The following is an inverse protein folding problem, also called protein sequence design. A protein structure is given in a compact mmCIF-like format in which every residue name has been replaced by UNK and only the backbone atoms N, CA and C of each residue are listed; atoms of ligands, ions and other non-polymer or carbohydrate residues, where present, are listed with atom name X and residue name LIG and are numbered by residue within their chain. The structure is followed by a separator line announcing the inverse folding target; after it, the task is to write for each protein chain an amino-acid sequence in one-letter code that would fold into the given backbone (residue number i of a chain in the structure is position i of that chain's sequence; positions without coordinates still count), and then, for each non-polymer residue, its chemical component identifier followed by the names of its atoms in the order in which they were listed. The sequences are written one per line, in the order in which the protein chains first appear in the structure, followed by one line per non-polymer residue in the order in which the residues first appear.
data_IF_998654355494
#
_entry.id   IF_998654355494
#
_cell.length_a   1.000
_cell.length_b   1.000
_cell.length_c   1.000
_cell.angle_alpha   90.00
_cell.angle_beta   90.00
_cell.angle_gamma   90.00
#
_symmetry.space_group_name_H-M   'P 1'
#
loop_
_entity.id
_entity.type
_entity.pdbx_description
1 polymer ?
#
# COMPACT_ATOMS: atom_id res chain seq x y z
N UNK A 1 46.91 -35.81 -53.29
CA UNK A 1 45.79 -36.06 -52.81
C UNK A 1 45.60 -35.68 -51.25
N UNK A 2 44.22 -34.87 -51.14
CA UNK A 2 42.89 -35.59 -51.16
C UNK A 2 41.92 -34.27 -51.86
N UNK A 3 40.84 -34.27 -52.07
CA UNK A 3 39.90 -33.79 -52.96
C UNK A 3 38.85 -34.09 -52.12
N UNK A 4 38.22 -32.88 -51.23
CA UNK A 4 36.84 -33.58 -50.72
C UNK A 4 35.84 -32.29 -51.36
N UNK A 5 35.22 -32.63 -52.46
CA UNK A 5 33.92 -31.81 -52.68
C UNK A 5 32.91 -31.18 -51.64
N UNK A 6 32.87 -30.12 -51.45
CA UNK A 6 31.25 -29.30 -51.13
C UNK A 6 30.21 -30.48 -51.51
N UNK A 7 29.26 -30.68 -49.99
CA UNK A 7 28.24 -31.40 -50.36
C UNK A 7 27.16 -30.60 -50.02
N UNK A 8 26.16 -31.02 -50.75
CA UNK A 8 24.81 -29.93 -50.61
C UNK A 8 24.40 -29.50 -49.32
N UNK A 9 24.14 -28.62 -49.43
CA UNK A 9 23.42 -27.75 -47.79
C UNK A 9 21.53 -28.23 -48.07
N UNK A 10 21.66 -29.03 -46.69
CA UNK A 10 20.07 -29.17 -46.65
C UNK A 10 19.45 -28.32 -46.66
N UNK A 11 18.05 -28.03 -46.84
CA UNK A 11 17.18 -27.00 -46.22
C UNK A 11 17.01 -27.18 -45.03
N UNK A 12 17.20 -25.63 -44.40
CA UNK A 12 16.38 -25.96 -43.08
C UNK A 12 15.24 -25.95 -43.32
N UNK A 13 14.94 -27.12 -42.61
CA UNK A 13 13.22 -27.08 -42.28
C UNK A 13 12.69 -26.35 -41.52
N UNK A 14 11.86 -25.62 -42.12
CA UNK A 14 10.86 -24.34 -41.23
C UNK A 14 10.05 -24.66 -40.48
N UNK A 15 9.76 -24.80 -39.31
CA UNK A 15 8.93 -25.52 -38.99
C UNK A 15 7.62 -24.57 -38.78
N UNK A 16 6.44 -25.07 -39.31
CA UNK A 16 5.57 -23.73 -39.27
C UNK A 16 4.05 -24.48 -38.59
N UNK A 17 3.39 -24.04 -37.81
CA UNK A 17 2.37 -23.69 -37.04
C UNK A 17 1.28 -23.59 -37.68
N UNK A 18 -0.24 -24.50 -37.92
CA UNK A 18 -1.49 -23.31 -38.04
C UNK A 18 -2.23 -23.43 -36.43
N UNK A 19 -2.84 -22.13 -37.16
CA UNK A 19 -3.67 -21.15 -35.53
C UNK A 19 -5.08 -21.81 -35.89
N UNK A 20 -5.84 -22.86 -35.60
CA UNK A 20 -7.39 -22.77 -36.24
C UNK A 20 -7.86 -21.98 -34.63
N UNK A 21 -8.99 -21.42 -35.09
CA UNK A 21 -10.41 -20.77 -34.11
C UNK A 21 -11.26 -21.39 -34.20
N UNK A 22 -12.57 -21.43 -33.29
CA UNK A 22 -13.17 -22.21 -33.03
C UNK A 22 -14.36 -20.99 -33.56
N UNK A 23 -15.36 -21.88 -34.71
CA UNK A 23 -16.36 -20.33 -35.18
C UNK A 23 -16.98 -21.53 -34.95
N UNK A 24 -18.52 -20.53 -34.14
CA UNK A 24 -19.47 -21.10 -34.04
C UNK A 24 -20.89 -20.41 -35.05
N UNK A 25 -21.23 -21.24 -35.91
CA UNK A 25 -22.30 -20.93 -36.81
C UNK A 25 -23.37 -21.69 -36.88
N UNK A 26 -24.63 -21.29 -36.35
CA UNK A 26 -26.49 -21.85 -36.82
C UNK A 26 -26.21 -22.95 -36.15
N UNK A 27 -25.51 -23.29 -34.72
CA UNK A 27 -25.78 -24.84 -34.00
C UNK A 27 -24.96 -25.40 -34.51
N UNK A 28 -24.04 -25.36 -35.17
CA UNK A 28 -22.52 -26.00 -35.38
C UNK A 28 -21.52 -25.92 -35.09
N UNK A 29 -20.24 -26.18 -34.72
CA UNK A 29 -18.68 -25.72 -34.21
C UNK A 29 -18.21 -26.15 -35.21
N UNK A 30 -17.01 -24.87 -35.68
CA UNK A 30 -16.28 -25.49 -36.86
C UNK A 30 -15.13 -24.96 -36.90
N UNK A 31 -14.14 -25.92 -37.11
CA UNK A 31 -12.51 -25.25 -37.01
C UNK A 31 -12.51 -24.55 -38.43
N UNK A 32 -12.00 -23.05 -38.39
CA UNK A 32 -11.73 -22.12 -39.13
C UNK A 32 -10.48 -22.04 -38.84
N UNK A 33 -9.31 -22.03 -39.92
CA UNK A 33 -7.59 -21.62 -39.62
C UNK A 33 -7.92 -20.15 -39.82
N UNK A 34 -7.42 -19.26 -38.60
CA UNK A 34 -7.00 -18.08 -38.33
C UNK A 34 -5.61 -17.77 -38.78
N UNK A 35 -4.58 -18.23 -38.46
CA UNK A 35 -2.83 -18.01 -39.32
C UNK A 35 -2.16 -19.07 -38.74
N UNK A 36 -0.71 -18.39 -39.36
CA UNK A 36 0.40 -19.18 -39.66
C UNK A 36 1.03 -18.78 -38.56
N UNK A 37 1.93 -19.50 -37.61
CA UNK A 37 3.09 -18.95 -36.51
C UNK A 37 4.43 -19.69 -37.52
N UNK A 38 5.16 -18.81 -37.78
CA UNK A 38 7.03 -19.14 -37.86
C UNK A 38 7.91 -18.63 -37.09
N UNK A 39 8.99 -19.67 -36.97
CA UNK A 39 10.10 -19.13 -36.10
C UNK A 39 10.39 -17.50 -36.20
N UNK A 40 9.99 -16.94 -37.44
CA UNK A 40 9.93 -15.50 -37.69
C UNK A 40 8.75 -14.45 -37.31
N UNK A 41 7.45 -14.78 -36.50
CA UNK A 41 6.48 -14.55 -35.82
C UNK A 41 5.19 -15.17 -36.40
N UNK A 42 4.04 -14.43 -36.10
CA UNK A 42 2.65 -14.93 -36.62
C UNK A 42 2.26 -14.31 -37.44
N UNK A 43 1.93 -14.58 -38.74
CA UNK A 43 0.84 -13.51 -39.35
C UNK A 43 -0.58 -13.57 -39.37
N UNK A 44 -1.30 -12.96 -38.61
CA UNK A 44 -2.40 -12.84 -38.44
C UNK A 44 -3.73 -12.20 -39.01
N UNK A 45 -4.89 -12.70 -39.39
CA UNK A 45 -6.11 -12.38 -40.05
C UNK A 45 -6.89 -11.99 -38.70
N UNK A 46 -7.70 -10.96 -38.72
CA UNK A 46 -8.80 -10.84 -37.36
C UNK A 46 -9.44 -12.38 -36.89
N UNK A 47 -8.92 -12.06 -35.01
CA UNK A 47 -9.34 -12.93 -34.55
C UNK A 47 -10.62 -12.87 -34.57
N UNK A 48 -11.81 -13.97 -34.40
CA UNK A 48 -13.32 -13.75 -33.84
C UNK A 48 -13.37 -14.41 -32.35
N UNK A 49 -13.24 -13.79 -30.99
CA UNK A 49 -13.37 -14.38 -30.11
C UNK A 49 -14.65 -14.34 -29.45
N UNK A 50 -15.46 -15.24 -29.03
CA UNK A 50 -17.14 -15.44 -28.82
C UNK A 50 -18.05 -14.86 -29.72
N UNK A 51 -17.72 -14.97 -31.16
CA UNK A 51 -18.53 -14.23 -31.77
C UNK A 51 -18.71 -13.18 -32.36
N UNK A 52 -17.98 -11.76 -31.45
CA UNK A 52 -17.39 -10.66 -32.19
C UNK A 52 -16.42 -10.41 -32.88
N UNK A 53 -16.40 -9.64 -33.74
CA UNK A 53 -14.76 -9.35 -34.69
C UNK A 53 -14.24 -8.72 -33.87
N UNK A 54 -13.12 -8.95 -33.41
CA UNK A 54 -12.41 -7.95 -32.64
C UNK A 54 -12.08 -6.93 -33.67
N UNK A 55 -12.61 -5.54 -33.12
CA UNK A 55 -11.78 -4.59 -34.31
C UNK A 55 -10.91 -4.26 -33.12
N UNK A 56 -9.40 -3.52 -33.27
CA UNK A 56 -8.20 -2.85 -32.73
C UNK A 56 -8.90 -1.66 -31.85
N UNK A 57 -10.33 -1.23 -31.80
CA UNK A 57 -10.80 -0.15 -31.17
C UNK A 57 -10.80 -0.80 -29.81
N UNK A 58 -10.07 -1.27 -28.71
CA UNK A 58 -10.13 -1.02 -27.46
C UNK A 58 -11.05 -0.10 -26.97
N UNK A 59 -12.23 -0.36 -26.52
CA UNK A 59 -13.15 0.20 -26.07
C UNK A 59 -12.20 1.30 -24.96
N UNK A 60 -12.29 2.30 -24.59
CA UNK A 60 -11.91 3.12 -23.49
C UNK A 60 -12.71 3.09 -22.66
N UNK A 61 -12.51 1.51 -22.01
CA UNK A 61 -13.68 1.21 -20.67
C UNK A 61 -12.43 1.63 -19.60
N UNK A 62 -12.75 2.97 -19.40
CA UNK A 62 -11.98 2.55 -16.87
C UNK A 62 -12.38 2.34 -16.66
N UNK A 63 -10.91 1.36 -16.14
CA UNK A 63 -10.81 0.31 -15.20
C UNK A 63 -11.25 0.53 -13.88
N UNK A 64 -12.26 0.00 -13.36
CA UNK A 64 -12.72 0.06 -12.28
C UNK A 64 -11.55 -0.43 -11.02
N UNK A 65 -10.69 0.09 -10.02
CA UNK A 65 -9.66 -0.48 -9.61
C UNK A 65 -10.37 -0.60 -7.65
N UNK A 66 -10.34 -2.23 -7.18
CA UNK A 66 -10.20 -2.12 -5.84
C UNK A 66 -9.17 -1.72 -5.34
N UNK A 67 -9.06 -0.42 -4.32
CA UNK A 67 -8.26 0.03 -3.08
C UNK A 67 -8.18 -0.25 -1.65
N UNK A 68 -7.45 -0.82 -1.14
CA UNK A 68 -7.34 -1.28 -0.04
C UNK A 68 -6.12 -0.23 0.74
N UNK A 69 -6.70 0.25 1.69
CA UNK A 69 -6.41 1.02 2.63
C UNK A 69 -6.06 0.43 4.73
N UNK A 70 -5.80 1.38 5.29
CA UNK A 70 -5.99 1.20 6.45
C UNK A 70 -6.15 2.44 7.22
N UNK A 71 -6.75 2.82 8.31
CA UNK A 71 -6.71 4.26 9.13
C UNK A 71 -5.51 4.27 9.68
N UNK A 72 -4.73 5.69 9.49
CA UNK A 72 -3.57 6.02 9.47
C UNK A 72 -3.11 7.48 9.83
N UNK A 73 -3.41 7.97 10.84
CA UNK A 73 -3.53 9.76 11.02
C UNK A 73 -1.86 9.81 10.47
N UNK A 74 -1.88 11.04 9.70
CA UNK A 74 -3.07 11.93 9.20
C UNK A 74 -3.09 11.25 7.57
N UNK A 75 -2.64 10.69 7.01
CA UNK A 75 -2.78 9.82 5.81
C UNK A 75 -4.29 9.58 5.38
N UNK A 76 -4.96 8.54 6.10
CA UNK A 76 -6.36 8.02 6.08
C UNK A 76 -7.04 8.40 7.46
N UNK A 77 -7.68 8.73 7.28
CA UNK A 77 -8.99 8.99 8.96
C UNK A 77 -10.56 8.64 7.88
N UNK A 78 -10.67 7.99 8.95
CA UNK A 78 -12.06 7.36 8.45
C UNK A 78 -13.31 8.77 9.23
N UNK A 79 -14.26 8.91 8.64
CA UNK A 79 -15.14 10.08 9.39
C UNK A 79 -16.71 9.38 9.01
N UNK A 80 -17.87 10.01 9.39
CA UNK A 80 -19.37 9.21 9.51
C UNK A 80 -19.79 10.06 8.43
N UNK A 81 -20.69 9.03 7.90
CA UNK A 81 -21.60 9.84 6.37
C UNK A 81 -22.69 10.84 7.25
N UNK A 82 -22.98 12.12 6.61
CA UNK A 82 -23.73 12.81 7.26
C UNK A 82 -25.26 12.17 7.17
N UNK A 83 -25.84 12.05 8.28
CA UNK A 83 -27.15 10.80 8.61
C UNK A 83 -28.39 11.97 7.67
N UNK A 84 -28.34 11.00 6.52
CA UNK A 84 -29.78 10.73 5.86
C UNK A 84 -29.26 10.39 4.26
N UNK A 85 -27.94 11.16 3.87
CA UNK A 85 -27.90 11.26 2.48
C UNK A 85 -26.82 9.92 1.62
N UNK A 86 -25.82 9.27 2.90
CA UNK A 86 -24.73 8.18 2.35
C UNK A 86 -23.90 9.13 1.91
N UNK A 87 -23.57 10.55 2.65
CA UNK A 87 -22.80 11.96 1.57
C UNK A 87 -21.84 11.80 2.44
N UNK A 88 -20.43 11.87 1.83
CA UNK A 88 -19.27 12.34 2.35
C UNK A 88 -18.99 14.15 2.01
N UNK A 89 -19.29 14.47 3.42
CA UNK A 89 -18.84 16.24 3.23
C UNK A 89 -17.62 16.75 2.94
N UNK A 90 -16.81 15.51 3.23
CA UNK A 90 -15.13 15.91 3.36
C UNK A 90 -14.46 14.37 2.92
N UNK A 91 -13.59 14.23 1.84
CA UNK A 91 -13.33 13.11 1.86
C UNK A 91 -13.96 12.27 0.32
N UNK A 92 -13.47 10.95 0.25
CA UNK A 92 -14.22 9.94 -0.87
C UNK A 92 -14.96 9.34 0.07
N UNK A 93 -16.13 8.38 -0.62
CA UNK A 93 -16.05 7.37 0.09
C UNK A 93 -15.49 6.06 0.11
N UNK A 94 -15.71 5.20 1.37
CA UNK A 94 -14.98 3.90 1.56
C UNK A 94 -15.84 2.78 2.69
N UNK A 95 -15.52 1.93 2.15
CA UNK A 95 -16.16 0.99 3.05
C UNK A 95 -15.47 0.36 4.22
N UNK A 96 -16.00 -0.06 5.51
CA UNK A 96 -15.56 -0.90 6.57
C UNK A 96 -16.05 -2.21 6.20
N UNK A 97 -14.57 -3.29 6.06
CA UNK A 97 -15.21 -4.61 5.53
C UNK A 97 -15.09 -5.45 6.91
N UNK A 98 -15.58 -6.83 7.17
CA UNK A 98 -15.32 -7.30 8.39
C UNK A 98 -14.88 -9.01 7.56
N UNK A 99 -14.46 -8.68 6.42
CA UNK A 99 -14.43 -9.80 6.31
C UNK A 99 -12.51 -9.89 5.04
N UNK A 100 -12.03 -11.51 4.98
CA UNK A 100 -10.72 -11.42 4.71
C UNK A 100 -10.73 -12.01 3.28
N UNK A 101 -12.29 -12.78 3.19
CA UNK A 101 -12.62 -13.49 1.87
C UNK A 101 -12.57 -12.89 0.44
N UNK A 102 -11.51 -13.20 0.05
CA UNK A 102 -11.69 -12.68 -1.73
C UNK A 102 -13.14 -12.76 -2.42
N UNK A 103 -13.77 -13.69 -2.14
CA UNK A 103 -15.03 -13.73 -3.13
C UNK A 103 -16.03 -13.07 -2.20
N UNK A 104 -16.06 -13.35 -0.69
CA UNK A 104 -17.09 -11.88 -0.13
C UNK A 104 -16.65 -10.87 -0.62
N UNK A 105 -15.09 -9.96 -0.39
CA UNK A 105 -14.92 -8.62 -0.66
C UNK A 105 -15.32 -8.60 -2.08
N UNK A 106 -15.41 -9.57 -2.94
CA UNK A 106 -15.57 -9.53 -4.91
C UNK A 106 -16.78 -8.99 -4.67
N UNK A 107 -18.02 -9.23 -3.91
CA UNK A 107 -19.64 -9.51 -3.98
C UNK A 107 -19.19 -8.21 -3.09
N UNK A 108 -18.68 -7.57 -2.24
CA UNK A 108 -18.86 -6.15 -1.38
C UNK A 108 -18.85 -4.61 -2.47
N UNK A 109 -17.82 -5.12 -3.18
CA UNK A 109 -17.69 -4.15 -4.43
C UNK A 109 -18.89 -4.18 -5.92
N UNK A 110 -19.05 -5.45 -6.25
CA UNK A 110 -20.11 -5.71 -6.69
C UNK A 110 -21.49 -5.00 -6.51
N UNK A 111 -21.53 -5.04 -5.23
CA UNK A 111 -23.17 -4.48 -4.36
C UNK A 111 -22.93 -3.09 -4.68
N UNK A 112 -21.62 -2.39 -4.42
CA UNK A 112 -21.24 -0.68 -3.70
C UNK A 112 -21.26 -0.41 -5.46
N UNK A 113 -20.77 -0.89 -6.45
CA UNK A 113 -21.42 -0.46 -7.85
C UNK A 113 -22.90 -0.12 -8.35
N UNK A 114 -23.52 -0.70 -7.51
CA UNK A 114 -25.31 -0.83 -7.71
C UNK A 114 -25.36 0.04 -6.53
N UNK A 115 -24.90 0.68 -5.81
CA UNK A 115 -25.68 1.96 -4.71
C UNK A 115 -26.27 1.40 -3.91
N UNK A 116 -25.60 -0.30 -3.05
CA UNK A 116 -26.15 -0.92 -1.93
C UNK A 116 -24.74 -0.54 -0.95
N UNK A 117 -25.27 0.49 -0.13
CA UNK A 117 -23.88 1.18 0.50
C UNK A 117 -23.57 0.33 1.80
N UNK A 118 -24.99 -0.68 2.79
CA UNK A 118 -24.93 -0.98 3.76
C UNK A 118 -25.04 -2.57 3.98
N UNK A 119 -24.32 -3.29 4.16
CA UNK A 119 -24.80 -4.78 4.61
C UNK A 119 -23.93 -5.66 5.68
N UNK A 120 -24.94 -6.25 6.20
CA UNK A 120 -24.23 -7.30 7.56
C UNK A 120 -22.26 -7.48 7.29
N UNK A 121 -21.88 -7.22 5.90
CA UNK A 121 -20.07 -7.82 6.05
C UNK A 121 -19.63 -6.17 5.97
N UNK A 122 -20.23 -5.45 5.32
CA UNK A 122 -19.84 -4.03 5.49
C UNK A 122 -20.45 -2.87 5.75
N UNK A 123 -19.60 -1.83 6.48
CA UNK A 123 -20.33 -0.63 6.73
C UNK A 123 -19.90 0.66 5.71
N UNK A 124 -20.94 1.75 5.07
CA UNK A 124 -20.03 2.66 4.14
C UNK A 124 -19.84 4.13 5.04
N UNK A 125 -18.62 4.46 5.16
CA UNK A 125 -17.81 5.54 5.91
C UNK A 125 -17.48 6.40 4.67
N UNK A 126 -16.96 7.52 5.52
CA UNK A 126 -15.92 8.66 4.53
C UNK A 126 -14.62 8.29 4.87
N UNK A 127 -13.95 8.52 4.00
CA UNK A 127 -12.00 8.34 3.85
C UNK A 127 -11.48 9.77 3.49
N UNK A 128 -10.87 10.22 4.55
CA UNK A 128 -10.19 11.64 4.02
C UNK A 128 -8.53 11.39 4.68
N UNK A 129 -8.26 12.24 4.04
CA UNK A 129 -6.20 12.64 4.35
C UNK A 129 -5.93 12.47 3.14
N UNK A 130 -4.33 12.89 3.46
CA UNK A 130 -2.95 13.22 2.70
C UNK A 130 -3.22 12.01 1.83
N UNK A 131 -3.53 10.59 2.05
CA UNK A 131 -3.38 9.55 0.80
C UNK A 131 -4.48 9.32 -0.11
N UNK A 132 -5.71 9.64 0.63
CA UNK A 132 -7.29 10.42 -0.11
C UNK A 132 -7.27 10.86 -1.33
N UNK A 133 -6.10 12.03 -0.83
CA UNK A 133 -6.39 12.99 -2.15
C UNK A 133 -5.40 12.74 -3.00
N UNK A 134 -3.90 12.31 -2.69
CA UNK A 134 -3.33 11.94 -3.45
C UNK A 134 -3.90 10.65 -4.72
N UNK A 135 -4.53 9.36 -4.16
CA UNK A 135 -5.10 8.86 -4.17
C UNK A 135 -6.19 9.39 -5.64
N UNK A 136 -7.26 10.67 -5.45
CA UNK A 136 -7.66 11.26 -6.32
C UNK A 136 -7.06 12.30 -7.36
N UNK A 137 -6.30 12.15 -6.71
CA UNK A 137 -5.17 13.38 -7.64
C UNK A 137 -4.86 12.10 -8.80
N UNK A 138 -4.06 10.82 -8.59
CA UNK A 138 -3.64 10.20 -9.49
C UNK A 138 -4.88 9.36 -10.25
N UNK A 139 -5.74 9.17 -9.85
CA UNK A 139 -7.01 8.47 -10.70
C UNK A 139 -7.42 9.47 -11.76
N UNK A 140 -7.43 10.47 -11.36
CA UNK A 140 -7.77 11.69 -12.66
C UNK A 140 -6.35 11.57 -13.42
N UNK A 141 -5.34 12.01 -13.36
CA UNK A 141 -4.30 12.00 -14.30
C UNK A 141 -3.90 10.42 -14.95
N UNK A 142 -4.05 9.25 -14.05
CA UNK A 142 -3.93 7.99 -14.88
C UNK A 142 -5.20 7.59 -15.87
N UNK A 143 -6.55 8.20 -15.13
CA UNK A 143 -7.57 7.90 -15.31
C UNK A 143 -8.16 6.26 -15.62
N UNK A 144 -8.29 6.21 -14.45
CA UNK A 144 -9.07 5.32 -13.70
C UNK A 144 -10.05 5.81 -12.35
N UNK A 145 -11.08 4.70 -12.55
CA UNK A 145 -11.96 4.79 -11.32
C UNK A 145 -11.64 3.75 -10.42
N UNK A 146 -12.23 4.09 -8.95
CA UNK A 146 -11.83 3.33 -7.97
C UNK A 146 -12.67 3.41 -6.50
N UNK A 147 -12.89 2.13 -6.01
CA UNK A 147 -13.34 1.98 -4.90
C UNK A 147 -12.37 1.86 -3.50
N UNK A 148 -12.98 2.27 -2.40
CA UNK A 148 -11.66 2.20 -1.27
C UNK A 148 -12.45 1.24 -0.23
N UNK A 149 -11.46 0.48 0.21
CA UNK A 149 -12.07 -0.29 1.33
C UNK A 149 -11.26 -0.01 2.76
N UNK A 150 -11.57 -0.15 3.95
CA UNK A 150 -10.30 -0.60 4.97
C UNK A 150 -10.13 -1.76 5.10
N UNK A 151 -9.08 -2.67 4.91
CA UNK A 151 -8.96 -3.85 5.55
C UNK A 151 -9.27 -4.06 6.75
N UNK A 152 -9.81 -5.37 6.78
CA UNK A 152 -10.53 -6.38 7.92
C UNK A 152 -9.64 -5.84 9.37
N UNK A 153 -8.22 -6.27 9.16
CA UNK A 153 -7.74 -6.18 10.18
C UNK A 153 -7.15 -5.71 10.52
N UNK A 154 -6.92 -4.38 10.04
CA UNK A 154 -5.86 -3.36 10.39
C UNK A 154 -5.14 -3.16 10.48
N UNK A 155 -3.99 -3.66 9.72
CA UNK A 155 -2.97 -4.42 9.37
C UNK A 155 -2.22 -3.81 8.13
N UNK A 156 -0.87 -3.57 8.04
CA UNK A 156 -0.28 -3.36 6.62
C UNK A 156 -0.15 -4.65 6.47
N UNK A 157 0.34 -5.51 6.86
CA UNK A 157 0.24 -7.05 6.22
C UNK A 157 1.77 -7.32 6.90
N UNK A 158 2.47 -8.67 7.55
CA UNK A 158 3.22 -9.50 7.80
C UNK A 158 2.94 -10.75 6.82
N UNK A 159 4.51 -11.22 7.03
CA UNK A 159 4.92 -13.12 6.77
C UNK A 159 3.92 -13.65 7.81
N UNK A 160 3.09 -14.56 7.77
CA UNK A 160 3.02 -15.74 8.76
C UNK A 160 3.89 -17.32 9.10
N UNK A 161 3.95 -17.44 10.00
CA UNK A 161 4.69 -19.15 9.98
C UNK A 161 4.60 -19.98 8.77
N UNK A 162 3.22 -19.90 8.21
CA UNK A 162 2.36 -20.63 6.94
C UNK A 162 2.87 -19.84 6.00
N UNK A 163 3.66 -19.15 5.79
CA UNK A 163 3.84 -18.33 4.34
C UNK A 163 2.77 -17.62 3.66
N UNK A 164 1.53 -17.69 4.70
CA UNK A 164 0.98 -16.47 4.03
C UNK A 164 0.91 -14.86 4.88
N UNK A 165 0.23 -14.28 3.83
CA UNK A 165 0.20 -12.63 4.43
C UNK A 165 -1.41 -12.28 5.00
N UNK A 166 -0.91 -11.38 6.02
CA UNK A 166 -1.96 -10.58 6.74
C UNK A 166 -2.26 -9.37 6.18
N UNK A 167 -3.36 -8.34 6.59
CA UNK A 167 -3.24 -6.72 5.89
C UNK A 167 -3.49 -6.58 4.61
N UNK A 168 -3.04 -5.68 4.23
CA UNK A 168 -2.98 -4.80 3.68
C UNK A 168 -2.08 -6.14 2.13
N UNK A 169 -1.15 -6.69 2.58
CA UNK A 169 -0.15 -7.54 1.95
C UNK A 169 -1.44 -8.47 1.09
N UNK A 170 -1.46 -8.85 2.45
CA UNK A 170 -2.25 -10.49 2.30
C UNK A 170 -3.69 -10.16 1.03
N UNK A 171 -4.20 -9.16 1.34
CA UNK A 171 -5.59 -8.67 0.33
C UNK A 171 -5.05 -8.34 -1.05
N UNK A 172 -3.85 -7.85 -1.81
CA UNK A 172 -3.35 -7.48 -2.97
C UNK A 172 -2.35 -9.13 -2.77
N UNK A 173 -1.77 -9.77 -2.46
CA UNK A 173 -1.32 -10.93 -2.69
C UNK A 173 -3.05 -12.05 -3.23
N UNK A 174 -3.97 -12.29 -2.81
CA UNK A 174 -4.73 -13.18 -2.97
C UNK A 174 -5.57 -12.26 -3.86
N UNK A 175 -5.19 -11.05 -4.64
CA UNK A 175 -6.13 -10.45 -5.76
C UNK A 175 -7.08 -10.15 -5.26
N UNK A 176 -7.60 -9.90 -3.89
CA UNK A 176 -8.92 -9.25 -3.43
C UNK A 176 -8.76 -7.54 -3.54
N UNK A 177 -7.30 -7.16 -2.97
CA UNK A 177 -7.37 -5.54 -3.69
C UNK A 177 -6.34 -5.63 -5.29
N UNK A 178 -6.70 -4.44 -6.04
CA UNK A 178 -5.76 -4.48 -6.97
C UNK A 178 -4.93 -3.84 -6.36
N UNK A 179 -5.08 -2.26 -5.72
CA UNK A 179 -3.91 -1.67 -5.51
C UNK A 179 -4.04 -1.22 -4.07
N UNK A 180 -2.57 -1.28 -3.22
CA UNK A 180 -2.96 -0.72 -1.54
C UNK A 180 -2.50 0.80 -1.53
N UNK A 181 -3.11 1.44 -1.29
CA UNK A 181 -3.02 2.72 -1.69
C UNK A 181 -2.95 3.54 -0.05
N UNK A 182 -1.85 4.33 0.69
CA UNK A 182 -2.05 4.40 2.36
C UNK A 182 -0.47 4.58 2.70
N UNK A 183 -0.44 4.76 3.91
CA UNK A 183 0.67 4.47 4.79
C UNK A 183 1.56 3.73 5.14
N UNK A 184 1.64 2.80 4.04
CA UNK A 184 1.98 1.35 4.09
C UNK A 184 4.16 1.52 3.95
N UNK A 185 4.35 0.87 5.11
CA UNK A 185 6.19 0.93 5.43
C UNK A 185 6.47 0.33 4.49
N UNK A 186 7.81 0.62 3.87
CA UNK A 186 8.31 0.11 2.62
C UNK A 186 9.32 -0.89 2.87
N UNK A 187 9.00 -2.13 3.31
CA UNK A 187 10.39 -2.97 4.03
C UNK A 187 11.04 -4.18 2.99
N UNK A 188 11.98 -4.78 3.00
CA UNK A 188 12.44 -5.51 2.45
C UNK A 188 11.76 -6.59 2.53
N UNK A 189 11.01 -7.38 3.79
CA UNK A 189 10.15 -8.47 3.70
C UNK A 189 8.66 -8.57 2.66
N UNK A 190 8.30 -6.87 2.88
CA UNK A 190 7.34 -6.54 2.02
C UNK A 190 7.47 -6.51 0.58
N UNK A 191 8.64 -6.34 0.14
CA UNK A 191 8.93 -6.14 -1.52
C UNK A 191 8.98 -7.49 -1.80
N UNK A 192 9.51 -8.75 -1.11
CA UNK A 192 9.55 -9.45 -1.86
C UNK A 192 8.15 -10.29 -2.18
N UNK A 193 6.93 -9.64 -1.69
CA UNK A 193 5.66 -10.15 -2.09
C UNK A 193 5.17 -9.40 -2.51
N UNK A 194 5.53 -8.17 -2.96
CA UNK A 194 4.48 -7.28 -3.80
C UNK A 194 5.30 -6.03 -4.56
N UNK A 195 5.28 -5.47 -5.45
CA UNK A 195 5.64 -4.18 -5.86
C UNK A 195 5.54 -3.13 -5.01
N UNK A 196 6.71 -2.01 -4.86
CA UNK A 196 6.33 -0.52 -4.30
C UNK A 196 6.81 0.27 -5.93
N UNK A 197 5.56 1.09 -5.74
CA UNK A 197 6.13 2.51 -5.98
C UNK A 197 7.47 3.18 -6.00
N UNK A 198 7.94 4.33 -6.30
CA UNK A 198 8.54 5.33 -5.25
C UNK A 198 7.89 6.36 -4.41
N UNK A 199 8.93 6.41 -2.91
CA UNK A 199 7.62 6.86 -1.89
C UNK A 199 7.24 8.38 -2.28
N UNK A 200 5.87 8.18 -1.68
CA UNK A 200 5.53 9.48 -1.78
C UNK A 200 5.98 10.58 -0.62
N UNK A 201 6.32 9.92 0.74
CA UNK A 201 6.64 10.54 1.84
C UNK A 201 7.79 8.91 2.63
N UNK A 202 8.72 10.32 2.99
CA UNK A 202 9.93 9.87 4.04
C UNK A 202 9.58 10.23 5.38
N UNK A 203 9.75 9.42 6.26
CA UNK A 203 9.65 9.63 7.86
C UNK A 203 10.56 9.23 8.10
N UNK A 204 11.02 9.89 8.91
CA UNK A 204 12.23 9.87 10.24
C UNK A 204 12.51 9.73 11.55
N UNK A 205 12.68 8.19 11.91
CA UNK A 205 12.74 8.31 13.18
C UNK A 205 12.73 9.22 14.37
N UNK A 206 11.97 9.63 15.41
CA UNK A 206 11.97 10.76 16.22
C UNK A 206 11.88 10.10 17.90
N UNK A 207 12.16 10.06 18.74
CA UNK A 207 11.81 10.14 20.17
C UNK A 207 10.96 10.85 20.70
N UNK A 208 9.67 10.77 20.89
CA UNK A 208 8.75 11.89 21.59
C UNK A 208 9.20 11.97 23.54
N UNK A 209 9.56 12.39 23.93
CA UNK A 209 9.80 12.80 25.39
C UNK A 209 8.98 13.31 26.01
N UNK A 210 8.21 13.41 27.19
CA UNK A 210 7.61 14.10 27.92
C UNK A 210 8.69 15.46 28.95
N UNK A 211 8.43 16.19 28.38
CA UNK A 211 9.63 17.51 28.92
C UNK A 211 8.91 17.79 30.62
N UNK A 212 10.32 16.86 31.35
CA UNK A 212 9.59 17.51 32.89
C UNK A 212 10.47 18.76 33.38
N UNK A 213 8.99 19.74 33.70
CA UNK A 213 10.00 21.17 34.27
C UNK A 213 10.69 20.79 35.09
N UNK A 214 12.29 20.15 35.10
CA UNK A 214 12.87 20.37 36.52
C UNK A 214 12.71 21.78 37.51
N UNK A 215 12.26 21.44 38.29
CA UNK A 215 12.02 22.36 39.37
C UNK A 215 12.97 22.47 39.79
N UNK A 216 14.26 23.19 39.38
CA UNK A 216 15.77 23.77 40.13
C UNK A 216 15.13 24.14 41.63
N UNK A 217 15.51 23.50 42.53
CA UNK A 217 15.46 23.84 44.18
C UNK A 217 16.79 24.70 44.44
N UNK A 218 16.32 25.80 44.54
CA UNK A 218 16.94 27.17 45.03
C UNK A 218 18.15 26.83 45.85
N UNK A 219 17.78 25.82 46.58
CA UNK A 219 18.31 25.38 47.94
C UNK A 219 19.67 24.15 47.32
N UNK A 220 19.72 23.87 46.16
CA UNK A 220 20.51 22.33 44.96
C UNK A 220 22.44 23.38 45.34
N UNK A 221 22.36 24.57 45.59
CA UNK A 221 23.56 25.07 45.71
C UNK A 221 23.87 24.30 46.99
N UNK A 222 23.42 24.37 48.59
CA UNK A 222 23.70 24.39 49.19
C UNK A 222 23.77 22.79 50.07
N UNK A 223 23.42 21.80 48.84
CA UNK A 223 23.33 19.88 48.98
C UNK A 223 24.91 19.88 49.28
N UNK A 224 25.56 20.57 48.40
CA UNK A 224 27.14 19.67 48.76
C UNK A 224 27.89 20.20 49.65
N UNK A 225 27.43 21.56 50.51
CA UNK A 225 27.67 21.98 52.13
C UNK A 225 27.18 20.86 52.92
N UNK A 226 28.44 20.07 53.55
CA UNK A 226 28.32 19.41 54.86
C UNK A 226 28.27 20.01 55.99
N UNK A 227 27.40 19.82 56.92
CA UNK A 227 27.18 20.68 58.22
C UNK A 227 28.53 20.79 59.19
N UNK A 228 29.77 19.40 58.86
CA UNK A 228 30.91 20.00 59.14
C UNK A 228 31.56 21.19 58.59
N UNK A 229 31.40 21.40 57.35
CA UNK A 229 32.06 22.53 56.40
C UNK A 229 31.67 24.02 57.19
N UNK A 230 30.36 23.45 57.42
CA UNK A 230 29.60 25.45 58.22
C UNK A 230 29.98 25.29 59.46
N UNK A 231 30.48 24.16 60.51
CA UNK A 231 31.05 24.57 61.64
C UNK A 231 32.84 24.91 61.41
N UNK A 232 33.48 24.45 60.81
CA UNK A 232 34.39 25.56 60.37
C UNK A 232 34.45 26.27 60.04
N UNK A 233 33.50 26.84 58.92
CA UNK A 233 33.55 27.91 58.71
C UNK A 233 33.36 28.95 59.61
N UNK A 234 32.25 28.70 60.61
CA UNK A 234 31.92 29.67 61.54
C UNK A 234 32.82 29.76 63.07
N UNK A 235 33.81 28.40 63.29
CA UNK A 235 34.81 28.19 64.11
C UNK A 235 35.96 29.49 63.39
N UNK A 236 36.32 29.23 62.29
CA UNK A 236 37.20 29.79 61.63
C UNK A 236 37.19 30.69 62.05
N UNK A 237 36.01 31.81 61.27
CA UNK A 237 35.36 33.01 61.42
C UNK A 237 35.39 33.65 62.85
N UNK A 238 35.36 32.87 63.93
CA UNK A 238 35.37 33.66 65.21
C UNK A 238 36.79 33.44 65.60
N UNK A 239 37.53 32.48 65.48
CA UNK A 239 39.00 32.49 66.27
C UNK A 239 40.07 33.70 65.13
N UNK A 240 39.63 33.86 63.78
CA UNK A 240 40.30 35.25 62.89
C UNK A 240 39.98 36.29 64.03
N UNK A 241 38.47 36.74 63.86
CA UNK A 241 38.09 38.00 64.62
C UNK A 241 38.84 38.14 66.36
N UNK A 242 38.83 37.23 66.82
CA UNK A 242 39.17 37.06 68.65
C UNK A 242 41.02 37.35 68.31
N UNK A 243 41.72 37.03 66.96
CA UNK A 243 42.96 36.66 67.05
C UNK A 243 43.15 38.69 66.49
N UNK A 244 42.35 38.87 65.41
CA UNK A 244 42.50 40.43 64.84
C UNK A 244 41.99 41.23 66.49
N UNK A 245 41.43 41.47 67.48
CA UNK A 245 40.91 42.09 68.63
C UNK A 245 42.49 41.81 69.39
N UNK A 246 42.77 40.65 69.44
CA UNK A 246 44.19 40.81 70.30
C UNK A 246 45.26 41.64 70.19
N UNK A 247 45.59 41.48 68.64
CA UNK A 247 46.68 41.91 67.78
C UNK A 247 46.15 43.70 67.29
N UNK A 248 45.55 43.91 67.36
CA UNK A 248 44.80 45.42 67.44
C UNK A 248 44.47 46.01 68.65
#
# INVERSE_FOLDING_TARGET
MKRYLDGPTSPKQQIMFEILGLSRKKTRHRWTRIGNISEQGALSPAIVVAGEKFSNTLAESRSHLRVVTRVSHPFTIEDYPVTDENFCLMGIPCLRVATKNKNELRQIFANFETEILTGPLHNFLCCKGLAMDLLTALSKDVGFDFGVYLVADDKDGRELENGQWDGIIGDLRSGAAHIGFGSISVTQSRKSAIDFSSPYYYSKFSFLVATTKAKIKLSAFLEPFSWKLWIAIFSALHATAIAAAIFE
#
